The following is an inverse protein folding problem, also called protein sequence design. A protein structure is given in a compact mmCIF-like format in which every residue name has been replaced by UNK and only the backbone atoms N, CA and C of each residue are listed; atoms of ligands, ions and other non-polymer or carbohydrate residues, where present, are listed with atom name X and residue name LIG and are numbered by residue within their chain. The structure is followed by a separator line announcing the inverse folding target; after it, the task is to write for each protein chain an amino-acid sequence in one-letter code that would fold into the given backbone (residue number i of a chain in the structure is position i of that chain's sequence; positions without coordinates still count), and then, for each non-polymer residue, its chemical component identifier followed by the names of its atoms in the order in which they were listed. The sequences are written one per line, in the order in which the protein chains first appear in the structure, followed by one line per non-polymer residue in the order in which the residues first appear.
data_IF_127863866335
#
_entry.id   IF_127863866335
#
_cell.length_a   1.000
_cell.length_b   1.000
_cell.length_c   1.000
_cell.angle_alpha   90.00
_cell.angle_beta   90.00
_cell.angle_gamma   90.00
#
_symmetry.space_group_name_H-M   'P 1'
#
loop_
_entity.id
_entity.type
_entity.pdbx_description
1 polymer ?
#
# COMPACT_ATOMS: atom_id res chain seq x y z
N UNK A 1 -14.00 22.37 13.20
CA UNK A 1 -12.62 21.47 12.41
C UNK A 1 -12.48 22.37 11.38
N UNK A 2 -11.38 22.26 11.05
CA UNK A 2 -11.17 22.14 9.30
C UNK A 2 -11.00 21.39 8.57
N UNK A 3 -11.93 20.77 7.85
CA UNK A 3 -12.03 19.44 7.12
C UNK A 3 -10.55 20.02 5.93
N UNK A 4 -9.58 19.11 5.67
CA UNK A 4 -8.91 19.63 4.32
C UNK A 4 -9.49 18.06 3.43
N UNK A 5 -9.38 18.63 2.37
CA UNK A 5 -9.76 17.89 1.35
C UNK A 5 -8.49 17.66 0.20
N UNK A 6 -7.73 16.40 0.22
CA UNK A 6 -6.81 16.12 -0.70
C UNK A 6 -7.35 15.51 -2.19
N UNK A 7 -6.66 15.54 -2.95
CA UNK A 7 -7.08 15.26 -4.09
C UNK A 7 -5.41 15.01 -5.14
N UNK A 8 -5.63 14.08 -5.23
CA UNK A 8 -4.52 13.30 -6.55
C UNK A 8 -5.14 13.61 -8.16
N UNK A 9 -4.50 14.63 -8.30
CA UNK A 9 -4.75 14.90 -9.89
C UNK A 9 -3.71 15.00 -11.07
N UNK A 10 -4.04 13.74 -11.52
CA UNK A 10 -2.86 13.33 -12.79
C UNK A 10 -2.00 12.59 -12.38
N UNK A 11 -1.95 12.14 -11.44
CA UNK A 11 -1.08 11.53 -10.69
C UNK A 11 -0.52 9.74 -10.83
N UNK A 12 0.87 10.01 -11.65
CA UNK A 12 0.44 8.56 -12.67
C UNK A 12 0.88 7.62 -11.32
N UNK A 13 0.80 6.12 -11.88
CA UNK A 13 0.44 5.04 -10.67
C UNK A 13 1.95 4.08 -11.35
N UNK A 14 2.07 3.88 -10.42
CA UNK A 14 3.66 3.01 -10.32
C UNK A 14 2.78 1.32 -9.25
N UNK A 15 3.21 0.40 -9.98
CA UNK A 15 2.95 -1.07 -9.08
C UNK A 15 4.44 -1.15 -8.82
N UNK A 16 4.68 -1.46 -7.50
CA UNK A 16 5.44 -1.71 -6.40
C UNK A 16 5.85 -3.02 -6.26
N UNK A 17 4.79 -3.88 -6.15
CA UNK A 17 4.56 -5.00 -5.73
C UNK A 17 4.14 -5.01 -4.48
N UNK A 18 4.39 -5.98 -3.21
CA UNK A 18 4.37 -5.84 -1.82
C UNK A 18 4.75 -4.23 -1.46
N UNK A 19 5.64 -3.46 -2.01
CA UNK A 19 6.16 -2.15 -1.32
C UNK A 19 6.71 -2.26 0.06
N UNK A 20 7.75 -2.96 -0.10
CA UNK A 20 8.64 -3.31 0.74
C UNK A 20 9.81 -3.29 0.64
N UNK A 21 10.65 -2.45 1.57
CA UNK A 21 11.95 -2.04 1.32
C UNK A 21 12.74 -2.86 2.88
N UNK A 22 13.40 -4.33 2.74
CA UNK A 22 13.47 -5.11 4.07
C UNK A 22 15.07 -5.30 3.64
N UNK A 23 16.29 -4.73 3.78
CA UNK A 23 17.10 -4.91 3.66
C UNK A 23 18.14 -6.20 4.43
N UNK A 24 17.13 -6.46 5.75
CA UNK A 24 18.08 -7.94 6.17
C UNK A 24 17.62 -9.09 5.61
N UNK A 25 16.48 -8.68 4.64
CA UNK A 25 16.06 -10.18 3.58
C UNK A 25 16.41 -9.43 2.06
N UNK A 26 17.60 -8.73 2.06
CA UNK A 26 17.99 -8.61 0.64
C UNK A 26 16.87 -7.93 -0.42
N UNK A 27 15.69 -7.72 0.62
CA UNK A 27 14.61 -6.98 -0.31
C UNK A 27 13.83 -5.55 -0.76
N UNK A 28 14.36 -5.34 -2.08
CA UNK A 28 13.63 -3.90 -1.92
C UNK A 28 12.45 -3.87 -3.38
N UNK A 29 11.40 -3.74 -2.87
CA UNK A 29 10.26 -3.49 -4.00
C UNK A 29 10.33 -1.92 -4.92
N UNK A 30 11.25 -1.27 -4.20
CA UNK A 30 11.24 -0.02 -5.01
C UNK A 30 12.30 0.54 -5.55
N UNK A 31 13.15 -0.38 -5.56
CA UNK A 31 14.59 -0.47 -6.10
C UNK A 31 14.58 -0.29 -8.32
N UNK A 32 15.30 0.89 -8.50
CA UNK A 32 15.74 1.23 -9.65
C UNK A 32 14.08 2.01 -9.78
N UNK A 33 13.05 2.04 -8.97
CA UNK A 33 11.67 3.22 -9.62
C UNK A 33 11.40 4.47 -8.80
N UNK A 34 11.47 4.97 -9.90
CA UNK A 34 10.91 6.64 -9.08
C UNK A 34 9.61 6.80 -9.43
N UNK A 35 9.29 6.57 -7.76
CA UNK A 35 8.05 7.04 -7.40
C UNK A 35 7.67 8.63 -6.59
N UNK A 36 8.17 9.20 -6.83
CA UNK A 36 8.17 10.29 -5.99
C UNK A 36 7.31 11.62 -6.87
N UNK A 37 6.06 12.02 -6.21
CA UNK A 37 5.19 12.72 -5.83
C UNK A 37 3.92 11.79 -7.13
N UNK A 38 4.35 10.22 -7.01
CA UNK A 38 3.34 9.10 -7.61
C UNK A 38 2.43 8.49 -6.89
N UNK A 39 1.58 7.86 -7.43
CA UNK A 39 0.91 7.02 -6.54
C UNK A 39 1.02 6.00 -6.76
N UNK A 40 1.77 5.17 -5.29
CA UNK A 40 2.01 3.42 -5.83
C UNK A 40 0.95 2.64 -5.57
N UNK A 41 0.88 1.66 -6.30
CA UNK A 41 -0.39 0.18 -6.29
C UNK A 41 0.94 -0.86 -5.87
N UNK A 42 0.21 -1.06 -4.64
CA UNK A 42 0.44 -2.17 -3.65
C UNK A 42 -0.26 -3.38 -3.39
N UNK A 43 0.15 -4.62 -3.52
CA UNK A 43 -0.48 -5.89 -3.11
C UNK A 43 0.16 -6.33 -1.07
N UNK A 44 -1.60 -6.29 -0.83
CA UNK A 44 -1.44 -6.77 0.44
C UNK A 44 -0.66 -7.75 1.04
N UNK A 45 -0.14 -8.25 2.55
CA UNK A 45 0.85 -8.88 2.34
C UNK A 45 1.99 -8.82 2.50
N UNK A 46 2.94 -9.72 2.86
CA UNK A 46 4.26 -9.65 2.32
C UNK A 46 4.54 -10.40 1.46
N UNK A 47 5.66 -10.91 0.83
CA UNK A 47 6.43 -11.58 -0.22
C UNK A 47 6.40 -13.13 0.35
N UNK A 48 6.71 -13.57 2.05
CA UNK A 48 6.45 -14.75 2.35
C UNK A 48 5.37 -15.52 2.21
N UNK A 49 3.93 -14.81 1.94
CA UNK A 49 2.94 -15.34 1.45
C UNK A 49 2.88 -16.01 0.12
N UNK A 50 3.28 -15.54 -0.79
CA UNK A 50 3.52 -15.61 -2.30
C UNK A 50 5.03 -17.11 -2.25
N UNK A 51 6.35 -16.91 -1.25
CA UNK A 51 7.01 -17.87 -1.29
C UNK A 51 7.19 -18.87 -0.54
N UNK A 52 6.20 -18.93 0.68
CA UNK A 52 6.07 -19.78 1.72
C UNK A 52 6.94 -20.42 2.24
N UNK A 53 8.00 -19.20 2.04
CA UNK A 53 9.59 -19.90 2.80
C UNK A 53 9.68 -19.53 3.73
N UNK A 54 9.68 -20.08 5.34
CA UNK A 54 9.60 -19.89 6.25
C UNK A 54 11.10 -18.75 6.20
N UNK A 55 12.09 -19.15 5.80
CA UNK A 55 13.31 -18.19 5.75
C UNK A 55 13.18 -16.72 5.44
N UNK A 56 12.10 -16.12 4.55
CA UNK A 56 11.77 -15.02 4.00
C UNK A 56 10.59 -14.47 4.70
N UNK A 57 10.50 -13.71 5.25
CA UNK A 57 9.10 -12.98 6.13
C UNK A 57 8.36 -14.13 6.59
N UNK A 58 9.26 -14.79 7.36
CA UNK A 58 8.37 -16.15 8.54
C UNK A 58 7.61 -17.09 7.20
N UNK A 59 7.28 -16.61 6.08
CA UNK A 59 6.32 -17.79 5.28
C UNK A 59 5.35 -16.89 5.30
N UNK A 60 3.95 -17.91 6.05
CA UNK A 60 2.75 -17.48 5.44
C UNK A 60 2.11 -16.74 6.34
N UNK A 61 3.07 -16.27 7.46
CA UNK A 61 2.54 -15.73 8.66
C UNK A 61 3.33 -14.15 8.81
N UNK A 62 2.21 -13.35 8.25
CA UNK A 62 2.37 -11.67 8.27
C UNK A 62 3.63 -11.09 8.80
N UNK A 63 4.56 -10.84 8.58
CA UNK A 63 5.23 -10.01 9.51
C UNK A 63 4.34 -8.61 9.42
N UNK A 64 5.43 -7.24 10.07
CA UNK A 64 5.10 -5.90 10.36
C UNK A 64 4.98 -5.28 8.91
N UNK A 65 5.93 -6.17 7.69
CA UNK A 65 5.98 -5.64 6.21
C UNK A 65 4.66 -6.07 5.67
N UNK A 66 3.57 -7.02 5.82
CA UNK A 66 2.29 -7.18 5.04
C UNK A 66 1.37 -6.62 5.88
N UNK A 67 1.86 -5.47 6.75
CA UNK A 67 0.56 -4.74 7.51
C UNK A 67 0.21 -3.25 6.44
N UNK A 68 -0.93 -3.12 6.24
CA UNK A 68 -1.18 -1.86 5.86
C UNK A 68 -0.80 -0.49 6.14
N UNK A 69 -0.60 -0.58 7.82
CA UNK A 69 0.28 0.70 7.80
C UNK A 69 1.51 0.72 7.68
N UNK A 70 2.30 -0.35 7.40
CA UNK A 70 3.95 -0.46 6.96
C UNK A 70 3.74 0.11 5.79
N UNK A 71 2.87 -0.22 4.80
CA UNK A 71 2.45 0.29 2.90
C UNK A 71 2.23 1.80 2.93
N UNK A 72 1.78 2.48 3.96
CA UNK A 72 1.74 4.00 3.74
C UNK A 72 3.13 4.14 4.46
N UNK A 73 3.44 3.86 5.35
CA UNK A 73 4.21 4.70 5.74
C UNK A 73 5.70 4.15 4.91
N UNK A 74 6.22 3.26 4.46
CA UNK A 74 7.41 2.98 3.64
C UNK A 74 6.89 4.05 2.03
N UNK A 75 5.48 3.96 1.41
CA UNK A 75 5.09 4.59 0.72
C UNK A 75 5.72 6.10 0.86
N UNK A 76 5.19 6.84 1.89
CA UNK A 76 5.89 8.17 2.45
C UNK A 76 7.40 8.39 2.16
N UNK A 77 8.21 7.37 2.70
CA UNK A 77 9.45 7.53 2.93
C UNK A 77 9.84 7.98 1.28
N UNK A 78 9.72 6.88 0.26
CA UNK A 78 10.10 6.87 -0.35
C UNK A 78 9.84 8.09 -1.63
N UNK A 79 8.81 8.68 -0.92
CA UNK A 79 8.48 10.69 -1.41
C UNK A 79 7.26 9.67 -2.28
N UNK A 80 6.35 9.22 -2.57
CA UNK A 80 5.18 8.70 -2.97
C UNK A 80 4.59 9.87 -2.42
N UNK A 81 3.22 10.48 -3.53
CA UNK A 81 2.10 11.42 -3.11
C UNK A 81 0.68 10.35 -2.98
N UNK A 82 0.60 9.39 -3.02
CA UNK A 82 -0.63 8.48 -2.71
C UNK A 82 -0.28 6.93 -2.54
N UNK A 83 -1.10 6.48 -2.04
CA UNK A 83 -0.85 4.43 -2.04
C UNK A 83 -2.33 4.31 -1.47
N UNK A 84 -2.32 3.01 -2.92
CA UNK A 84 -3.75 2.27 -2.80
C UNK A 84 -2.94 0.79 -2.87
N UNK A 85 -3.85 0.32 -2.08
CA UNK A 85 -3.55 -1.26 -1.39
C UNK A 85 -4.50 -2.03 -2.21
N UNK A 86 -4.04 -3.30 -3.17
CA UNK A 86 -4.51 -4.19 -3.34
C UNK A 86 -4.96 -5.39 -2.34
N UNK A 87 -6.35 -5.18 -2.28
CA UNK A 87 -6.89 -6.35 -1.58
C UNK A 87 -6.96 -7.57 -2.02
N UNK A 88 -6.63 -8.96 -1.06
CA UNK A 88 -7.11 -9.82 -1.83
C UNK A 88 -7.23 -10.83 -0.69
N UNK A 89 -8.44 -11.40 -0.45
CA UNK A 89 -9.00 -12.09 0.36
C UNK A 89 -8.18 -13.07 1.32
N UNK A 90 -7.32 -14.12 0.24
CA UNK A 90 -6.55 -14.81 0.82
C UNK A 90 -5.36 -14.40 1.52
N UNK A 91 -4.45 -13.25 0.67
CA UNK A 91 -3.47 -12.90 1.43
C UNK A 91 -3.74 -11.99 2.46
N UNK A 92 -4.96 -11.85 2.68
CA UNK A 92 -5.15 -10.04 3.76
C UNK A 92 -5.95 -11.44 5.16
N UNK A 93 -6.43 -12.63 4.79
CA UNK A 93 -6.80 -13.14 5.76
C UNK A 93 -8.28 -12.50 6.30
N UNK A 94 -8.95 -11.97 5.80
CA UNK A 94 -10.18 -10.95 5.64
C UNK A 94 -10.92 -10.29 4.75
N UNK A 95 -12.48 -10.29 4.44
CA UNK A 95 -13.12 -10.10 3.21
C UNK A 95 -13.26 -8.56 2.91
N UNK A 96 -13.27 -8.51 1.63
CA UNK A 96 -13.36 -6.88 1.24
C UNK A 96 -14.22 -6.00 1.84
N UNK A 97 -15.67 -6.99 2.20
CA UNK A 97 -16.67 -6.14 3.66
C UNK A 97 -15.40 -5.12 5.00
N UNK A 98 -14.80 -6.34 4.89
CA UNK A 98 -13.85 -5.30 6.38
C UNK A 98 -13.36 -3.92 6.15
N UNK A 99 -12.76 -3.70 4.35
CA UNK A 99 -12.33 -2.70 4.31
C UNK A 99 -13.13 -1.47 4.09
N UNK A 100 -14.43 -2.37 3.54
CA UNK A 100 -15.37 -1.24 3.36
C UNK A 100 -16.00 -0.65 4.28
N UNK A 101 -16.43 -1.71 5.62
CA UNK A 101 -17.22 -1.02 6.97
C UNK A 101 -16.11 0.04 7.43
N UNK A 102 -14.90 -0.23 7.28
CA UNK A 102 -13.48 0.17 8.20
C UNK A 102 -13.13 1.33 7.99
N UNK A 103 -12.87 1.73 6.60
CA UNK A 103 -12.38 2.99 5.58
C UNK A 103 -14.10 3.86 5.27
N UNK A 104 -15.00 3.31 5.43
CA UNK A 104 -15.82 4.28 5.05
C UNK A 104 -16.16 5.40 5.79
N UNK A 105 -16.07 6.55 5.34
CA UNK A 105 -16.23 7.61 6.53
C UNK A 105 -14.74 8.56 7.26
N UNK A 106 -15.14 9.13 8.00
CA UNK A 106 -13.59 10.04 8.87
C UNK A 106 -12.76 9.09 9.35
N UNK A 107 -11.46 9.19 9.00
CA UNK A 107 -10.11 7.79 9.65
C UNK A 107 -9.69 8.96 10.98
N UNK A 108 -9.90 8.82 12.12
CA UNK A 108 -9.23 10.03 13.43
C UNK A 108 -7.68 9.00 13.46
N UNK A 109 -6.74 9.91 13.40
CA UNK A 109 -5.65 9.60 13.99
C UNK A 109 -5.08 10.57 15.26
N UNK A 110 -4.15 10.59 15.44
CA UNK A 110 -3.22 11.26 16.83
C UNK A 110 -2.92 12.84 15.67
N UNK A 111 -2.95 13.57 16.97
CA UNK A 111 -2.21 14.85 16.35
C UNK A 111 -0.72 14.72 16.58
N UNK A 112 -0.10 14.96 15.90
CA UNK A 112 1.27 14.63 15.11
C UNK A 112 2.04 15.98 14.87
N UNK A 113 2.80 16.46 15.82
CA UNK A 113 3.92 17.38 16.15
C UNK A 113 4.01 17.63 14.31
N UNK A 114 4.01 17.33 13.51
CA UNK A 114 4.54 17.44 11.92
C UNK A 114 2.95 18.15 11.20
N UNK A 115 2.29 17.54 12.03
CA UNK A 115 0.90 18.17 11.04
C UNK A 115 0.72 17.06 10.02
N UNK A 116 1.06 15.52 9.88
CA UNK A 116 0.83 14.58 8.79
C UNK A 116 1.38 14.90 7.38
N UNK A 117 2.96 15.74 7.43
CA UNK A 117 4.11 16.03 6.68
C UNK A 117 4.83 14.61 6.31
N UNK A 118 4.96 13.58 7.07
CA UNK A 118 5.19 12.54 7.06
C UNK A 118 4.33 11.08 6.65
N UNK A 119 3.07 11.52 6.17
CA UNK A 119 2.19 10.47 5.63
C UNK A 119 2.30 10.77 3.96
N UNK A 120 1.45 9.54 3.21
CA UNK A 120 0.75 10.23 1.83
C UNK A 120 -0.30 11.35 1.67
N UNK A 121 -0.51 11.74 0.95
CA UNK A 121 -2.03 12.77 0.62
C UNK A 121 -2.93 12.26 0.87
N UNK A 122 -2.71 10.92 0.07
CA UNK A 122 -4.51 9.87 0.21
C UNK A 122 -3.75 8.59 0.14
N UNK A 123 -4.58 7.67 1.52
CA UNK A 123 -4.11 6.23 1.33
C UNK A 123 -5.63 5.91 1.30
N UNK A 124 -5.51 4.34 0.53
CA UNK A 124 -6.63 3.92 -0.25
C UNK A 124 -6.61 2.42 -0.28
N UNK A 125 -7.86 1.87 -0.48
CA UNK A 125 -7.96 0.67 -1.04
C UNK A 125 -8.85 0.11 -2.17
N UNK A 126 -8.48 -1.04 -3.15
CA UNK A 126 -9.31 -1.28 -4.17
C UNK A 126 -9.35 -3.08 -4.01
N UNK A 127 -10.56 -3.27 -4.74
CA UNK A 127 -10.62 -4.71 -4.48
C UNK A 127 -9.89 -5.35 -5.34
N UNK A 128 -9.65 -6.32 -6.09
CA UNK A 128 -8.87 -7.58 -6.70
C UNK A 128 -9.59 -6.96 -8.26
N UNK A 129 -11.01 -6.93 -8.22
CA UNK A 129 -11.15 -6.71 -10.04
C UNK A 129 -11.27 -5.09 -10.22
N UNK A 130 -11.39 -4.30 -9.66
CA UNK A 130 -10.86 -2.76 -9.74
C UNK A 130 -9.37 -2.38 -10.03
N UNK A 131 -8.47 -3.69 -9.76
CA UNK A 131 -7.08 -3.81 -9.71
C UNK A 131 -6.50 -4.43 -11.30
N UNK A 132 -7.57 -5.34 -11.90
CA UNK A 132 -7.62 -6.18 -12.62
C UNK A 132 -7.58 -5.43 -13.54
N UNK A 133 -9.12 -3.97 -13.88
CA UNK A 133 -8.87 -3.14 -14.58
C UNK A 133 -8.18 -1.90 -15.11
N UNK A 134 -7.49 -1.66 -13.74
CA UNK A 134 -6.28 -0.36 -13.76
C UNK A 134 -5.31 -0.99 -14.50
N UNK A 135 -4.72 -2.67 -14.38
CA UNK A 135 -3.71 -3.23 -15.42
C UNK A 135 -4.21 -3.03 -16.56
N UNK A 136 -5.18 -3.75 -16.57
CA UNK A 136 -5.86 -4.05 -18.32
C UNK A 136 -5.56 -2.78 -18.89
N UNK A 137 -5.91 -1.30 -18.60
CA UNK A 137 -5.99 -0.07 -19.06
C UNK A 137 -4.25 0.30 -19.38
N UNK A 138 -3.96 -0.40 -18.23
CA UNK A 138 -2.35 -0.29 -18.45
C UNK A 138 -1.46 -0.84 -19.56
N UNK A 139 -1.97 -1.81 -20.03
CA UNK A 139 -1.61 -2.95 -21.44
C UNK A 139 -0.97 -3.69 -20.48
N UNK A 140 -1.04 -3.95 -19.26
CA UNK A 140 -0.39 -4.86 -18.38
C UNK A 140 -1.44 -6.24 -17.68
N UNK A 141 -1.02 -7.62 -18.29
CA UNK A 141 -2.18 -8.47 -18.17
C UNK A 141 -1.31 -9.40 -16.90
#
# INVERSE_FOLDING_TARGET
MKGYFEQLKDSELVFVGYGVNAPEYQWNDYEGLDVKGKTVVILVNDPGFATKDPALFNGNAMTYYGRWTYKYEEASRQGAEGAIIIHETAPASYGWSVVEHSWTGPQFGFVREDLNKGRVAVEGWVNTDVAKELFANAGLN
#
